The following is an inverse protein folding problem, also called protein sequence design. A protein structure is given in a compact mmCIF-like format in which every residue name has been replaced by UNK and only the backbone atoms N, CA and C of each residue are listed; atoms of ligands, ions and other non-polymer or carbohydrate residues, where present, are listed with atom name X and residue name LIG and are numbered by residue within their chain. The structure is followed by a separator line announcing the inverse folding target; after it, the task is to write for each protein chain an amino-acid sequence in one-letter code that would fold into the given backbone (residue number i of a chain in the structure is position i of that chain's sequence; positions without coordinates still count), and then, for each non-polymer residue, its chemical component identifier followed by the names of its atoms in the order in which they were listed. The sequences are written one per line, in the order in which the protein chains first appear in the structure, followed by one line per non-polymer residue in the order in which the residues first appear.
data_IF_678058594921
#
_entry.id   IF_678058594921
#
_cell.length_a   1.000
_cell.length_b   1.000
_cell.length_c   1.000
_cell.angle_alpha   90.00
_cell.angle_beta   90.00
_cell.angle_gamma   90.00
#
_symmetry.space_group_name_H-M   'P 1'
#
loop_
_entity.id
_entity.type
_entity.pdbx_description
1 polymer ?
#
# COMPACT_ATOMS: atom_id res chain seq x y z
N UNK A 1 -23.50 5.98 -18.60
CA UNK A 1 -22.80 4.92 -18.02
C UNK A 1 -21.16 5.23 -17.45
N UNK A 2 -20.96 4.83 -16.28
CA UNK A 2 -19.68 4.17 -15.18
C UNK A 2 -18.61 5.30 -15.59
N UNK A 3 -18.88 6.32 -14.26
CA UNK A 3 -17.62 7.61 -14.16
C UNK A 3 -16.57 6.44 -13.49
N UNK A 4 -15.72 5.88 -13.94
CA UNK A 4 -14.17 5.54 -13.90
C UNK A 4 -13.39 6.27 -13.60
N UNK A 5 -13.73 6.59 -12.28
CA UNK A 5 -12.17 7.45 -11.17
C UNK A 5 -11.67 6.38 -10.88
N UNK A 6 -10.98 5.98 -12.37
CA UNK A 6 -9.53 5.24 -11.89
C UNK A 6 -8.05 6.29 -11.24
N UNK A 7 -8.64 6.59 -10.20
CA UNK A 7 -7.62 7.19 -8.80
C UNK A 7 -6.41 6.38 -8.99
N UNK A 8 -6.00 5.94 -10.37
CA UNK A 8 -4.09 6.06 -10.41
C UNK A 8 -3.20 6.66 -9.83
N UNK A 9 -2.49 5.73 -8.84
CA UNK A 9 -1.75 6.19 -7.34
C UNK A 9 -0.77 6.83 -8.15
N UNK A 10 -0.96 8.47 -8.69
CA UNK A 10 0.24 9.19 -9.06
C UNK A 10 1.80 9.32 -8.19
N UNK A 11 1.76 9.03 -7.09
CA UNK A 11 2.65 9.10 -6.47
C UNK A 11 3.19 7.55 -5.19
N UNK A 12 4.18 7.86 -4.73
CA UNK A 12 4.72 6.48 -4.54
C UNK A 12 3.92 6.45 -2.99
N UNK A 13 3.76 5.70 -2.13
CA UNK A 13 3.46 6.05 -0.76
C UNK A 13 4.86 6.17 -0.06
N UNK A 14 4.84 6.80 1.26
CA UNK A 14 6.09 7.14 1.48
C UNK A 14 6.48 6.29 2.97
N UNK A 15 8.04 5.78 1.84
CA UNK A 15 8.72 4.71 3.12
C UNK A 15 8.42 4.93 4.42
N UNK A 16 8.52 3.56 5.59
CA UNK A 16 8.45 4.18 7.17
C UNK A 16 7.03 5.02 7.62
N UNK A 17 6.23 4.56 6.98
CA UNK A 17 4.80 4.34 6.80
C UNK A 17 3.69 3.99 6.96
N UNK A 18 2.54 3.93 7.71
CA UNK A 18 1.95 2.74 8.01
C UNK A 18 0.40 3.06 7.19
N UNK A 19 -0.06 2.25 6.42
CA UNK A 19 -1.50 2.78 5.90
C UNK A 19 -2.58 1.30 5.84
N UNK A 20 -3.52 1.91 6.07
CA UNK A 20 -4.36 1.07 6.58
C UNK A 20 -5.44 0.95 5.28
N UNK A 21 -6.12 -0.24 4.85
CA UNK A 21 -7.09 -0.16 3.00
C UNK A 21 -8.39 0.07 3.65
N UNK A 22 -8.93 1.19 3.23
CA UNK A 22 -10.44 1.48 3.38
C UNK A 22 -11.74 0.24 2.61
N UNK A 23 -11.11 -0.51 2.06
CA UNK A 23 -11.52 -1.65 1.15
C UNK A 23 -11.47 -2.67 2.34
N UNK A 24 -10.43 -3.31 2.75
CA UNK A 24 -10.33 -4.12 4.21
C UNK A 24 -10.11 -3.43 5.06
N UNK A 25 -10.67 -3.18 6.50
CA UNK A 25 -10.03 -2.49 7.27
C UNK A 25 -9.03 -3.18 7.86
N UNK A 26 -8.99 -4.40 8.37
CA UNK A 26 -8.00 -5.50 8.89
C UNK A 26 -6.95 -5.81 7.86
N UNK A 27 -6.47 -5.16 7.19
CA UNK A 27 -4.96 -5.01 6.29
C UNK A 27 -4.46 -3.69 6.52
N UNK A 28 -3.48 -3.93 7.25
CA UNK A 28 -2.85 -2.45 7.35
C UNK A 28 -1.50 -3.03 6.61
N UNK A 29 -0.92 -2.17 6.71
CA UNK A 29 0.32 -1.99 5.58
C UNK A 29 1.82 -1.47 6.06
N UNK A 30 2.89 -2.00 6.37
CA UNK A 30 3.80 -1.07 6.63
C UNK A 30 4.94 -0.41 5.52
N UNK A 31 5.15 0.49 4.67
CA UNK A 31 5.98 0.28 3.60
C UNK A 31 7.36 0.58 3.82
N UNK A 32 8.15 -0.37 3.61
CA UNK A 32 9.28 -0.91 3.64
C UNK A 32 10.59 0.23 2.74
N UNK A 33 10.06 -0.15 1.27
CA UNK A 33 10.57 0.31 0.36
C UNK A 33 10.07 0.33 -0.69
N UNK A 34 10.27 1.35 -1.86
CA UNK A 34 9.77 1.81 -2.84
C UNK A 34 10.81 1.45 -4.17
N UNK A 35 10.00 -0.23 -4.73
CA UNK A 35 11.01 0.16 -6.18
C UNK A 35 10.34 0.55 -7.21
N UNK A 36 11.30 1.75 -8.08
CA UNK A 36 10.56 2.26 -9.04
C UNK A 36 10.95 1.35 -10.10
N UNK A 37 9.43 0.71 -10.59
CA UNK A 37 9.23 -0.08 -12.23
C UNK A 37 8.58 1.22 -13.46
N UNK A 38 9.42 0.21 -14.46
CA UNK A 38 9.81 1.03 -15.64
C UNK A 38 8.45 2.10 -16.01
N UNK A 39 8.77 3.45 -16.43
CA UNK A 39 8.47 4.02 -17.89
C UNK A 39 6.72 4.61 -17.51
N UNK A 40 6.56 3.28 -17.22
CA UNK A 40 4.72 3.86 -17.43
C UNK A 40 3.96 4.54 -15.90
N UNK A 41 4.30 4.83 -15.50
CA UNK A 41 3.64 5.03 -14.44
C UNK A 41 3.58 4.00 -13.20
N UNK A 42 3.69 3.05 -13.28
CA UNK A 42 3.04 1.99 -12.18
C UNK A 42 4.34 1.53 -11.14
N UNK A 43 4.27 2.10 -10.48
CA UNK A 43 5.18 1.93 -8.98
C UNK A 43 4.69 0.11 -8.30
N UNK A 44 5.59 -0.01 -7.97
CA UNK A 44 5.80 -1.22 -6.61
C UNK A 44 6.39 -1.21 -5.16
N UNK A 45 6.13 -1.45 -4.38
CA UNK A 45 6.35 -1.29 -3.04
C UNK A 45 6.70 -2.38 -2.44
N UNK A 46 7.86 -2.80 -1.78
CA UNK A 46 7.84 -3.62 -0.92
C UNK A 46 7.18 -2.92 0.36
N UNK A 47 6.17 -3.98 0.88
CA UNK A 47 4.99 -3.60 2.07
C UNK A 47 5.30 -5.19 3.19
N UNK A 48 5.47 -4.39 4.33
CA UNK A 48 5.06 -5.11 5.76
C UNK A 48 3.70 -5.64 5.84
N UNK A 49 3.40 -6.56 6.15
CA UNK A 49 1.62 -7.32 6.32
C UNK A 49 1.69 -7.13 8.28
N UNK A 50 0.90 -5.31 8.68
CA UNK A 50 1.54 -5.38 9.78
C UNK A 50 -0.24 -5.29 10.25
N UNK A 51 -0.32 -6.20 11.31
CA UNK A 51 -1.68 -6.40 11.83
C UNK A 51 -2.10 -4.80 12.66
N UNK A 52 -2.91 -4.25 12.30
CA UNK A 52 -3.13 -2.81 13.11
C UNK A 52 -3.10 -2.92 14.78
N UNK A 53 -3.55 -4.32 15.51
CA UNK A 53 -3.56 -5.03 17.03
C UNK A 53 -1.82 -4.89 17.25
N UNK A 54 -0.42 -5.18 16.40
CA UNK A 54 0.35 -5.12 16.55
C UNK A 54 1.23 -4.81 15.75
N UNK A 55 1.63 -3.44 15.35
CA UNK A 55 1.96 -2.01 14.74
C UNK A 55 3.39 -2.21 14.82
N UNK A 56 3.48 -2.73 16.44
CA UNK A 56 5.23 -2.80 16.64
C UNK A 56 6.02 -4.24 16.31
N UNK A 57 5.20 -5.20 15.91
CA UNK A 57 5.64 -6.53 16.14
C UNK A 57 5.55 -7.16 14.23
N UNK A 58 6.72 -6.20 14.31
CA UNK A 58 7.40 -6.83 12.49
C UNK A 58 7.70 -8.00 12.23
N UNK A 59 7.84 -9.22 13.05
CA UNK A 59 8.46 -10.24 13.47
C UNK A 59 7.65 -11.53 12.64
N UNK A 60 6.13 -11.16 11.97
CA UNK A 60 5.79 -12.31 11.06
C UNK A 60 5.55 -11.38 10.40
N UNK A 61 5.55 -10.29 10.02
CA UNK A 61 5.70 -9.67 8.55
C UNK A 61 5.90 -9.65 7.41
N UNK A 62 5.35 -10.58 6.47
CA UNK A 62 5.57 -11.15 5.19
C UNK A 62 6.04 -9.81 4.42
N UNK A 63 6.86 -10.20 3.62
CA UNK A 63 7.24 -8.57 2.61
C UNK A 63 5.99 -9.09 1.46
N UNK A 64 5.51 -8.23 1.03
CA UNK A 64 5.07 -8.45 -0.23
C UNK A 64 4.94 -7.32 -1.15
N UNK A 65 5.37 -7.48 -2.28
CA UNK A 65 4.78 -6.45 -3.49
C UNK A 65 3.83 -6.53 -4.05
N UNK A 66 3.64 -5.00 -3.76
CA UNK A 66 1.92 -4.44 -4.20
C UNK A 66 2.23 -3.61 -5.25
N UNK A 67 1.44 -3.66 -6.27
CA UNK A 67 1.60 -2.78 -7.55
C UNK A 67 0.87 -1.61 -7.03
N UNK A 68 0.66 -0.57 -7.84
CA UNK A 68 -0.37 0.81 -8.04
C UNK A 68 -1.61 -0.04 -8.37
N UNK A 69 -1.68 -0.36 -9.38
CA UNK A 69 -3.23 -1.13 -9.42
C UNK A 69 -3.77 -2.00 -7.99
N UNK A 70 -2.96 -2.83 -7.24
CA UNK A 70 -3.81 -3.26 -5.98
C UNK A 70 -3.94 -2.30 -4.96
N UNK A 71 -2.82 -0.94 -5.02
CA UNK A 71 -2.92 -0.02 -3.96
C UNK A 71 -4.15 0.44 -4.02
N UNK A 72 -4.49 1.22 -5.73
CA UNK A 72 -5.93 1.80 -5.59
C UNK A 72 -7.11 1.03 -5.60
N UNK A 73 -6.99 -0.26 -5.83
CA UNK A 73 -8.55 -1.20 -5.52
C UNK A 73 -8.41 -1.21 -3.74
N UNK A 74 -7.52 -0.95 -3.01
CA UNK A 74 -7.64 -1.09 -1.68
C UNK A 74 -7.81 0.08 -1.08
N UNK A 75 -7.89 1.43 -1.75
CA UNK A 75 -7.99 3.10 -1.10
C UNK A 75 -7.05 3.06 0.34
N UNK A 76 -6.04 2.98 0.64
CA UNK A 76 -5.02 3.12 1.51
C UNK A 76 -4.68 4.22 2.15
N UNK A 77 -5.16 4.56 3.08
CA UNK A 77 -4.74 5.45 4.08
C UNK A 77 -3.79 5.59 5.40
N UNK A 78 -3.34 6.88 4.69
CA UNK A 78 -2.25 7.45 6.06
C UNK A 78 -3.05 7.25 7.21
N UNK A 79 -2.36 6.19 8.33
CA UNK A 79 -2.71 6.48 9.59
C UNK A 79 -1.98 7.29 10.17
N UNK A 80 -2.43 8.29 10.95
CA UNK A 80 -1.74 9.59 11.88
C UNK A 80 -0.82 9.32 13.10
#
# INVERSE_FOLDING_TARGET
MTTGNQNMQTEPPLIGQTYVSRATPDLVIYVVDVIDSDLDEDFAFIVEGCDPAYKDDTTNADGYEITSDVWARHDFVLVE
#
